data_IF_169372869569
#
_entry.id   IF_169372869569
#
_cell.length_a   1.000
_cell.length_b   1.000
_cell.length_c   1.000
_cell.angle_alpha   90.00
_cell.angle_beta   90.00
_cell.angle_gamma   90.00
#
_symmetry.space_group_name_H-M   'P 1'
#
loop_
_entity.id
_entity.type
_entity.pdbx_description
1 polymer ?
#
# COMPACT_ATOMS: atom_id res chain seq x y z
N UNK A 1 20.20 9.60 3.76
CA UNK A 1 19.33 10.32 3.69
C UNK A 1 18.01 10.63 2.81
N UNK A 2 17.18 10.13 3.02
CA UNK A 2 16.28 9.83 2.44
C UNK A 2 15.00 10.65 2.31
N UNK A 3 15.12 11.43 1.64
CA UNK A 3 13.74 11.83 1.59
C UNK A 3 13.06 11.17 1.23
N UNK A 4 13.04 10.29 0.40
CA UNK A 4 11.53 9.00 -0.01
C UNK A 4 11.05 8.73 1.08
N UNK A 5 11.57 8.30 2.73
CA UNK A 5 11.17 7.83 3.55
C UNK A 5 10.33 8.99 4.11
N UNK A 6 10.84 10.38 4.20
CA UNK A 6 10.06 11.87 4.46
C UNK A 6 8.72 11.85 3.61
N UNK A 7 9.04 11.82 2.64
CA UNK A 7 7.75 11.64 1.59
C UNK A 7 6.95 10.58 1.62
N UNK A 8 7.12 9.47 2.08
CA UNK A 8 6.48 8.28 2.19
C UNK A 8 5.68 8.32 3.48
N UNK A 9 6.13 8.87 4.58
CA UNK A 9 5.69 9.35 5.85
C UNK A 9 5.13 10.25 5.46
N UNK A 10 4.77 11.41 5.00
CA UNK A 10 4.02 12.32 4.60
C UNK A 10 2.98 12.23 3.77
N UNK A 11 2.97 11.10 2.66
CA UNK A 11 1.89 10.49 2.17
C UNK A 11 1.15 10.05 2.59
N UNK A 12 1.19 9.14 3.62
CA UNK A 12 0.44 8.45 4.51
C UNK A 12 -0.20 9.30 5.16
N UNK A 13 -0.05 10.29 6.17
CA UNK A 13 -0.79 11.11 6.58
C UNK A 13 -1.69 11.53 5.96
N UNK A 14 -1.07 11.72 4.36
CA UNK A 14 -2.11 12.57 3.36
C UNK A 14 -3.15 11.96 3.02
N UNK A 15 -2.47 10.85 3.17
CA UNK A 15 -3.79 9.50 2.93
C UNK A 15 -5.32 9.76 3.73
N UNK A 16 -5.17 9.93 4.72
CA UNK A 16 -6.00 10.08 5.79
C UNK A 16 -6.83 11.60 5.24
N UNK A 17 -6.24 12.39 4.87
CA UNK A 17 -7.02 13.59 4.66
C UNK A 17 -7.95 13.92 3.10
N UNK A 18 -7.77 12.76 2.62
CA UNK A 18 -8.22 12.55 1.42
C UNK A 18 -9.83 13.07 1.06
N UNK A 19 -9.97 14.17 0.20
CA UNK A 19 -11.33 14.61 -0.07
C UNK A 19 -12.36 14.11 0.06
N UNK A 20 -12.41 12.49 -0.98
CA UNK A 20 -12.96 11.80 -0.98
C UNK A 20 -12.71 9.94 -0.82
N UNK A 21 -13.60 9.60 -0.28
CA UNK A 21 -12.50 7.89 -0.17
C UNK A 21 -12.59 7.23 -1.52
N UNK A 22 -11.37 6.48 -1.51
CA UNK A 22 -10.96 5.90 -3.11
C UNK A 22 -11.94 5.02 -3.04
N UNK A 23 -12.16 4.55 -4.28
CA UNK A 23 -12.92 2.99 -4.27
C UNK A 23 -11.97 1.91 -3.61
N UNK A 24 -12.87 0.71 -3.70
CA UNK A 24 -12.49 -0.77 -3.13
C UNK A 24 -11.03 -0.65 -4.05
N UNK A 25 -10.49 -1.55 -4.61
CA UNK A 25 -9.77 -1.45 -5.48
C UNK A 25 -8.81 -0.67 -5.63
N UNK A 26 -8.66 1.00 -5.42
CA UNK A 26 -7.55 1.81 -5.09
C UNK A 26 -7.22 1.52 -3.49
N UNK A 27 -7.98 1.29 -2.65
CA UNK A 27 -7.95 0.99 -1.13
C UNK A 27 -7.20 0.07 -1.47
N UNK A 28 -7.55 -1.22 -1.98
CA UNK A 28 -6.18 -2.15 -1.67
C UNK A 28 -5.24 -2.04 -2.60
N UNK A 29 -5.28 -1.46 -3.19
CA UNK A 29 -4.08 -1.21 -3.69
C UNK A 29 -2.67 -0.13 -2.73
N UNK A 30 -3.57 0.77 -2.39
CA UNK A 30 -2.83 1.31 -1.36
C UNK A 30 -2.19 0.60 -0.11
N UNK A 31 -3.06 -0.26 0.20
CA UNK A 31 -2.66 -0.93 1.53
C UNK A 31 -1.33 -1.86 0.99
N UNK A 32 -1.59 -2.56 -0.14
CA UNK A 32 -0.43 -3.72 -0.82
C UNK A 32 1.09 -2.92 -1.01
N UNK A 33 0.54 -1.58 -1.33
CA UNK A 33 1.78 -0.20 -1.47
C UNK A 33 2.48 -0.08 -0.05
N UNK A 34 1.93 0.08 0.63
CA UNK A 34 2.34 -0.10 2.12
C UNK A 34 2.58 -0.77 2.73
N UNK A 35 1.85 -2.18 2.66
CA UNK A 35 2.51 -3.45 3.16
C UNK A 35 4.39 -3.49 2.52
N UNK A 36 4.05 -3.49 1.37
CA UNK A 36 5.35 -3.71 0.40
C UNK A 36 6.62 -2.98 0.98
N UNK A 37 6.38 -1.72 1.36
CA UNK A 37 7.11 -0.59 1.43
C UNK A 37 7.49 -0.86 2.72
N UNK A 38 6.71 -1.57 3.80
CA UNK A 38 7.61 -1.33 5.15
C UNK A 38 7.86 -2.53 5.63
N UNK A 39 6.97 -4.00 4.86
CA UNK A 39 7.51 -5.07 5.36
C UNK A 39 8.37 -5.46 4.30
N UNK A 40 7.79 -5.45 2.88
CA UNK A 40 8.70 -6.11 2.42
C UNK A 40 7.83 -7.70 1.73
N UNK A 41 8.28 -8.77 1.04
CA UNK A 41 7.67 -9.57 0.47
C UNK A 41 6.64 -10.01 1.35
N UNK A 42 4.84 -10.65 1.08
CA UNK A 42 4.22 -11.30 2.02
C UNK A 42 5.01 -12.63 2.18
N UNK A 43 5.13 -12.41 3.10
CA UNK A 43 5.21 -14.28 3.83
C UNK A 43 4.22 -14.62 4.67
N UNK A 44 3.36 -13.67 4.93
CA UNK A 44 2.15 -13.96 5.93
C UNK A 44 1.94 -15.61 4.94
N UNK A 45 0.82 -16.15 5.79
CA UNK A 45 0.04 -17.45 5.40
C UNK A 45 -1.55 -17.08 5.02
N UNK A 46 -1.75 -17.28 3.79
CA UNK A 46 -2.95 -17.45 3.07
C UNK A 46 -4.22 -17.24 3.90
N UNK A 47 -4.77 -16.24 4.07
CA UNK A 47 -5.92 -16.44 5.08
C UNK A 47 -6.96 -16.96 4.42
N UNK A 48 -8.32 -17.78 5.34
CA UNK A 48 -9.23 -18.41 5.38
C UNK A 48 -9.81 -18.37 3.46
N UNK A 49 -10.42 -19.00 2.70
CA UNK A 49 -10.97 -18.51 1.65
C UNK A 49 -12.83 -18.19 1.97
N UNK A 50 -13.16 -17.79 3.08
CA UNK A 50 -14.35 -17.44 3.75
C UNK A 50 -14.05 -15.85 4.15
N UNK A 51 -12.62 -15.88 4.42
CA UNK A 51 -12.61 -14.07 4.61
C UNK A 51 -11.95 -13.28 3.83
N UNK A 52 -13.22 -12.84 3.33
CA UNK A 52 -13.14 -11.74 2.16
C UNK A 52 -12.11 -10.93 1.88
N UNK A 53 -12.47 -9.71 3.07
CA UNK A 53 -11.68 -9.03 3.26
C UNK A 53 -10.08 -9.46 3.67
N UNK A 54 -9.65 -10.11 4.71
CA UNK A 54 -8.50 -10.44 4.46
C UNK A 54 -7.97 -11.11 3.93
N UNK A 55 -8.46 -11.92 2.66
CA UNK A 55 -8.07 -12.45 1.60
C UNK A 55 -7.52 -11.41 0.43
N UNK A 56 -8.70 -10.65 0.40
CA UNK A 56 -8.50 -9.32 -0.71
C UNK A 56 -6.98 -8.51 -0.10
N UNK A 57 -6.99 -8.07 1.27
CA UNK A 57 -5.56 -7.35 1.68
C UNK A 57 -4.56 -8.19 0.91
N UNK A 58 -4.68 -9.70 1.83
CA UNK A 58 -3.39 -10.45 1.66
C UNK A 58 -2.93 -10.25 -0.22
N UNK A 59 -3.93 -10.78 -1.13
CA UNK A 59 -3.50 -10.96 -2.61
C UNK A 59 -2.98 -9.52 -3.18
N UNK A 60 -3.40 -8.79 -2.45
CA UNK A 60 -3.52 -6.73 -2.79
C UNK A 60 -1.79 -6.86 -2.51
N UNK A 61 -1.06 -7.12 -0.97
CA UNK A 61 0.26 -6.87 -0.93
C UNK A 61 0.85 -8.40 -1.51
N UNK A 62 0.45 -9.30 -1.87
CA UNK A 62 1.38 -10.80 -2.32
C UNK A 62 1.58 -10.22 -3.74
N UNK A 63 0.70 -9.34 -4.30
CA UNK A 63 0.71 -8.71 -6.03
C UNK A 63 1.83 -8.04 -5.97
N UNK A 64 2.70 -7.49 -5.00
CA UNK A 64 3.66 -6.78 -5.33
C UNK A 64 4.84 -7.31 -4.81
N UNK A 65 5.24 -8.34 -4.59
CA UNK A 65 5.58 -9.53 -4.75
C UNK A 65 7.10 -9.21 -5.25
N UNK A 66 8.62 -8.82 -4.67
CA UNK A 66 9.73 -8.17 -5.57
C UNK A 66 9.63 -6.88 -5.79
N UNK A 67 8.90 -6.83 -5.47
CA UNK A 67 8.63 -5.02 -5.29
C UNK A 67 9.87 -4.36 -4.42
N UNK A 68 11.21 -3.66 -4.66
CA UNK A 68 11.63 -3.06 -3.54
C UNK A 68 10.75 -2.17 -2.89
N UNK A 69 11.28 -1.82 -1.74
CA UNK A 69 11.06 -0.87 -0.70
C UNK A 69 10.87 0.62 -1.03
N UNK A 70 11.80 0.60 -1.81
CA UNK A 70 11.93 2.54 -2.74
C UNK A 70 10.77 2.30 -3.30
N UNK A 71 11.22 1.32 -4.72
CA UNK A 71 9.95 1.28 -5.38
C UNK A 71 8.79 1.33 -4.73
N UNK A 72 8.05 0.59 -3.85
CA UNK A 72 6.84 0.67 -3.42
C UNK A 72 6.65 2.15 -2.78
N UNK A 73 7.76 2.62 -1.79
CA UNK A 73 7.32 4.06 -1.31
C UNK A 73 6.99 5.39 -2.51
N UNK A 74 7.65 4.95 -3.70
CA UNK A 74 7.62 6.18 -4.76
C UNK A 74 5.88 5.88 -5.29
N UNK A 75 5.85 4.69 -5.50
CA UNK A 75 4.52 4.67 -6.16
C UNK A 75 3.47 4.36 -5.59
N UNK A 76 3.80 4.45 -3.88
CA UNK A 76 2.03 5.00 -2.94
C UNK A 76 2.74 6.27 -2.70
N UNK A 77 3.42 7.21 -3.24
CA UNK A 77 3.18 8.35 -2.98
C UNK A 77 3.08 8.95 -4.24
N UNK A 78 3.10 8.54 -5.41
CA UNK A 78 2.55 8.97 -6.61
C UNK A 78 1.41 8.79 -6.69
N UNK A 79 0.07 7.42 -6.04
CA UNK A 79 -0.47 7.11 -5.96
C UNK A 79 -1.59 8.30 -5.25
N UNK A 80 -0.95 8.44 -3.93
CA UNK A 80 -1.84 9.15 -2.72
C UNK A 80 -1.89 10.78 -3.35
N UNK A 81 -0.49 10.95 -4.23
CA UNK A 81 -0.46 12.51 -4.72
C UNK A 81 -1.99 12.65 -6.49
N UNK A 82 -2.21 11.25 -6.64
CA UNK A 82 -3.36 11.42 -7.81
C UNK A 82 -4.45 11.28 -7.09
N UNK A 83 -4.93 11.50 -5.89
CA UNK A 83 -6.09 11.47 -5.36
C UNK A 83 -5.91 12.68 -4.21
N UNK A 84 -5.49 13.32 -4.39
CA UNK A 84 -5.27 14.69 -3.66
C UNK A 84 -6.34 15.18 -4.40
#
# INVERSE_FOLDING_TARGET
MSDLQAQFEAAEANSKLLSEKPDNPTLLKIYGLYKQATLGDNAEKKPSFSDFVARAKWDAWNGFKGTSSDDAMQQYIDLIESLS
#
